data_IF_621498789201
#
_entry.id   IF_621498789201
#
_cell.length_a   1.000
_cell.length_b   1.000
_cell.length_c   1.000
_cell.angle_alpha   90.00
_cell.angle_beta   90.00
_cell.angle_gamma   90.00
#
_symmetry.space_group_name_H-M   'P 1'
#
loop_
_entity.id
_entity.type
_entity.pdbx_description
1 polymer ?
#
# COMPACT_ATOMS: atom_id res chain seq x y z
N UNK A 1 25.05 13.75 21.05
CA UNK A 1 23.59 14.68 20.56
C UNK A 1 23.15 13.35 19.64
N UNK A 2 22.69 13.14 20.18
CA UNK A 2 21.72 12.17 19.02
C UNK A 2 21.07 12.58 17.76
N UNK A 3 21.08 12.36 16.55
CA UNK A 3 20.28 13.29 15.54
C UNK A 3 19.06 12.54 15.21
N UNK A 4 18.52 13.20 15.75
CA UNK A 4 16.82 13.03 15.48
C UNK A 4 16.69 12.91 13.65
N UNK A 5 17.24 12.07 13.26
CA UNK A 5 16.94 12.19 11.68
C UNK A 5 15.81 11.58 11.95
N UNK A 6 14.83 11.99 10.94
CA UNK A 6 13.30 11.60 10.92
C UNK A 6 13.30 10.81 10.21
N UNK A 7 12.51 9.68 11.41
CA UNK A 7 12.86 8.23 10.99
C UNK A 7 12.65 8.12 9.34
N UNK A 8 13.75 7.69 8.74
CA UNK A 8 13.23 6.98 7.72
C UNK A 8 11.95 6.50 7.28
N UNK A 9 11.34 6.69 6.38
CA UNK A 9 10.07 5.67 6.65
C UNK A 9 10.35 4.34 5.80
N UNK A 10 9.31 3.31 6.78
CA UNK A 10 8.97 2.43 6.76
C UNK A 10 10.20 1.99 4.84
N UNK A 11 10.58 0.73 5.02
CA UNK A 11 11.00 0.39 3.57
C UNK A 11 9.92 0.13 2.69
N UNK A 12 9.61 0.79 1.45
CA UNK A 12 8.97 -0.37 0.78
C UNK A 12 8.70 -1.70 0.64
N UNK A 13 6.99 -2.19 1.06
CA UNK A 13 7.31 -3.60 1.06
C UNK A 13 7.75 -4.34 -0.32
N UNK A 14 7.96 -5.58 -0.58
CA UNK A 14 8.21 -6.29 -2.22
C UNK A 14 6.53 -6.75 -2.10
N UNK A 15 5.93 -6.75 -3.51
CA UNK A 15 5.12 -7.54 -3.67
C UNK A 15 5.01 -8.98 -3.10
N UNK A 16 5.64 -10.02 -3.16
CA UNK A 16 5.49 -11.23 -2.27
C UNK A 16 5.01 -10.73 -0.74
N UNK A 17 5.85 -9.87 0.04
CA UNK A 17 5.23 -9.31 1.56
C UNK A 17 4.00 -8.82 1.46
N UNK A 18 3.41 -7.92 0.38
CA UNK A 18 1.99 -7.48 0.54
C UNK A 18 1.03 -8.71 0.14
N UNK A 19 1.73 -9.68 -0.88
CA UNK A 19 0.96 -10.83 -0.86
C UNK A 19 0.91 -11.83 0.57
N UNK A 20 1.75 -12.06 1.13
CA UNK A 20 1.26 -12.40 2.30
C UNK A 20 -0.03 -11.68 3.51
N UNK A 21 0.31 -10.38 3.28
CA UNK A 21 -0.46 -9.48 4.55
C UNK A 21 -2.30 -9.54 4.15
N UNK A 22 -2.23 -9.57 2.34
CA UNK A 22 -3.95 -9.93 1.79
C UNK A 22 -3.64 -11.46 1.49
N UNK A 23 -5.06 -11.95 1.95
CA UNK A 23 -5.78 -13.06 1.57
C UNK A 23 -5.98 -13.12 -0.02
N UNK A 24 -5.09 -12.68 -0.68
CA UNK A 24 -5.22 -12.76 -2.22
C UNK A 24 -5.96 -14.17 -2.50
N UNK A 25 -6.94 -14.56 -3.19
CA UNK A 25 -7.40 -15.43 -4.04
C UNK A 25 -6.26 -16.39 -5.00
N UNK A 26 -6.60 -17.70 -4.68
CA UNK A 26 -5.63 -18.60 -5.41
C UNK A 26 -5.84 -18.22 -7.45
N UNK A 27 -4.21 -18.34 -7.74
CA UNK A 27 -3.54 -17.93 -8.76
C UNK A 27 -4.06 -15.88 -9.27
N UNK A 28 -3.99 -15.27 -7.99
CA UNK A 28 -3.82 -13.97 -7.96
C UNK A 28 -2.57 -13.72 -7.60
N UNK A 29 -1.76 -12.25 -7.98
CA UNK A 29 -0.69 -12.17 -7.30
C UNK A 29 -0.81 -10.83 -7.33
N UNK A 30 0.43 -9.97 -6.78
CA UNK A 30 0.90 -8.63 -7.01
C UNK A 30 1.71 -8.53 -7.91
N UNK A 31 1.34 -7.24 -8.99
CA UNK A 31 2.68 -7.15 -9.76
C UNK A 31 3.66 -5.94 -9.33
N UNK A 32 5.23 -6.63 -9.00
CA UNK A 32 6.12 -5.62 -8.78
C UNK A 32 6.03 -4.20 -9.49
N UNK A 33 5.96 -3.93 -10.24
CA UNK A 33 5.75 -2.58 -10.73
C UNK A 33 4.40 -2.35 -10.65
N UNK A 34 3.52 -2.65 -10.11
CA UNK A 34 2.24 -1.76 -9.17
C UNK A 34 2.47 -1.51 -7.92
N UNK A 35 3.63 -1.77 -7.46
CA UNK A 35 4.08 -1.76 -5.87
C UNK A 35 4.56 -0.34 -6.29
N UNK A 36 3.23 0.69 -5.26
CA UNK A 36 3.57 1.98 -4.81
C UNK A 36 3.77 2.41 -3.99
N UNK A 37 4.91 2.90 -2.91
CA UNK A 37 5.06 3.33 -2.11
C UNK A 37 4.91 4.76 -1.59
N UNK A 38 4.38 5.52 -0.40
CA UNK A 38 3.89 6.57 -0.07
C UNK A 38 3.72 6.96 1.38
N UNK A 39 4.92 7.52 2.15
CA UNK A 39 5.28 7.97 3.35
C UNK A 39 3.95 6.78 4.86
N UNK A 40 4.48 5.83 4.17
CA UNK A 40 3.91 4.73 5.07
C UNK A 40 2.89 3.98 4.77
N UNK A 41 2.26 4.34 3.85
CA UNK A 41 1.28 3.60 2.81
C UNK A 41 1.86 2.56 1.39
N UNK A 42 1.45 1.95 1.42
CA UNK A 42 1.88 1.12 -0.26
C UNK A 42 0.69 0.49 -0.50
N UNK A 43 0.44 0.81 -2.42
CA UNK A 43 -0.49 0.35 -3.05
C UNK A 43 0.26 -1.07 -3.90
N UNK A 44 -1.06 -2.01 -4.26
CA UNK A 44 -0.65 -2.82 -5.35
C UNK A 44 -1.61 -3.21 -6.00
N UNK A 45 -1.86 -3.20 -7.46
CA UNK A 45 -2.36 -3.89 -8.21
C UNK A 45 -2.34 -5.33 -8.16
N UNK A 46 -3.47 -6.01 -7.82
CA UNK A 46 -3.44 -7.58 -8.09
C UNK A 46 -4.07 -7.90 -9.95
N UNK A 47 -2.88 -8.82 -10.25
CA UNK A 47 -3.19 -9.52 -11.38
C UNK A 47 -3.69 -10.92 -11.18
N UNK A 48 -4.48 -11.47 -12.05
CA UNK A 48 -5.08 -12.64 -11.85
C UNK A 48 -5.83 -13.08 -13.15
N UNK A 49 -6.82 -13.98 -12.81
CA UNK A 49 -7.16 -15.15 -14.29
C UNK A 49 -8.58 -14.12 -14.78
N UNK A 50 -9.00 -12.88 -14.27
CA UNK A 50 -10.05 -11.98 -14.38
C UNK A 50 -9.36 -10.75 -13.65
N UNK A 51 -9.62 -9.80 -14.58
CA UNK A 51 -9.23 -8.36 -14.47
C UNK A 51 -9.58 -8.18 -12.51
N UNK A 52 -9.27 -7.31 -11.52
CA UNK A 52 -9.15 -7.26 -10.48
C UNK A 52 -10.11 -5.97 -10.35
N UNK A 53 -10.64 -6.22 -8.91
CA UNK A 53 -12.01 -5.27 -8.60
C UNK A 53 -11.24 -3.91 -8.09
N UNK A 54 -9.59 -3.89 -8.01
CA UNK A 54 -9.28 -2.95 -7.21
C UNK A 54 -7.72 -2.87 -6.82
N UNK A 55 -7.47 -1.75 -6.72
CA UNK A 55 -6.11 -1.55 -5.98
C UNK A 55 -6.32 -1.96 -4.22
N UNK A 56 -5.32 -2.49 -3.88
CA UNK A 56 -4.63 -2.97 -2.40
C UNK A 56 -3.83 -1.84 -1.69
N UNK A 57 -4.36 -1.71 -0.72
CA UNK A 57 -4.04 -0.10 0.16
C UNK A 57 -3.01 -0.82 1.17
N UNK A 58 -2.00 -0.83 1.77
CA UNK A 58 -1.54 -1.26 2.62
C UNK A 58 -1.15 0.10 4.21
N UNK A 59 -1.17 -0.22 5.04
CA UNK A 59 -0.50 0.94 5.66
C UNK A 59 0.69 0.09 6.78
N UNK A 60 1.69 0.76 6.65
CA UNK A 60 2.84 0.57 8.13
C UNK A 60 2.28 0.73 9.38
N UNK A 61 2.07 0.35 10.25
CA UNK A 61 1.80 0.40 11.52
C UNK A 61 3.10 0.35 12.62
N UNK A 62 3.80 1.32 13.17
CA UNK A 62 4.98 1.51 14.04
C UNK A 62 4.88 0.19 15.07
N UNK A 63 6.22 -0.74 14.96
CA UNK A 63 6.11 -1.63 15.92
C UNK A 63 5.31 -2.78 15.55
N UNK A 64 4.41 -2.85 14.73
CA UNK A 64 3.45 -3.74 13.82
C UNK A 64 3.65 -4.51 12.31
N UNK A 65 4.64 -3.42 11.84
CA UNK A 65 4.68 -3.98 10.30
C UNK A 65 3.67 -3.51 9.24
N UNK A 66 4.02 -3.08 7.86
CA UNK A 66 3.08 -3.40 7.21
C UNK A 66 1.34 -4.32 7.70
N UNK A 67 0.66 -3.62 6.96
CA UNK A 67 -0.72 -4.18 7.31
C UNK A 67 -2.01 -4.43 5.83
N UNK A 68 -2.63 -5.12 5.78
CA UNK A 68 -3.67 -4.69 5.18
C UNK A 68 -4.87 -3.85 5.37
N UNK A 69 -4.80 -2.90 4.96
CA UNK A 69 -5.48 -1.80 4.92
C UNK A 69 -7.22 -2.16 4.46
N UNK A 70 -7.39 -1.89 3.09
CA UNK A 70 -8.37 -1.96 2.34
C UNK A 70 -7.85 -1.91 0.90
N UNK A 71 -9.19 -2.32 0.02
CA UNK A 71 -9.50 -2.49 -1.26
C UNK A 71 -10.37 -1.71 -1.67
N UNK A 72 -9.95 -0.57 -2.70
CA UNK A 72 -11.29 -0.14 -3.91
C UNK A 72 -10.89 0.11 -5.24
N UNK A 73 -11.28 1.17 -5.89
CA UNK A 73 -11.02 1.11 -7.45
C UNK A 73 -10.44 2.63 -7.29
N UNK A 74 -10.13 2.95 -6.38
CA UNK A 74 -9.39 4.19 -5.78
C UNK A 74 -9.84 4.94 -4.91
N UNK A 75 -8.75 5.64 -3.63
CA UNK A 75 -8.95 6.38 -2.76
C UNK A 75 -8.99 8.15 -2.32
N UNK A 76 -10.05 8.23 -1.65
CA UNK A 76 -10.30 9.76 -1.31
C UNK A 76 -9.09 9.68 0.47
N UNK A 77 -7.65 10.60 -0.45
CA UNK A 77 -7.20 10.71 0.67
C UNK A 77 -7.45 11.50 2.10
N UNK A 78 -8.21 12.32 1.60
CA UNK A 78 -8.88 12.58 3.27
C UNK A 78 -9.45 11.40 3.62
N UNK A 79 -10.05 10.68 3.45
CA UNK A 79 -10.67 9.67 4.67
C UNK A 79 -9.73 8.86 5.23
N UNK A 80 -8.26 8.97 4.59
CA UNK A 80 -7.09 8.14 4.73
C UNK A 80 -6.71 9.19 5.75
N UNK A 81 -7.02 10.51 6.10
CA UNK A 81 -6.10 11.17 7.00
C UNK A 81 -5.02 11.93 5.99
N UNK A 82 -4.43 11.54 4.76
CA UNK A 82 -3.56 12.22 3.89
C UNK A 82 -4.08 13.93 3.73
N UNK A 83 -3.71 14.66 4.16
CA UNK A 83 -3.58 16.14 3.54
C UNK A 83 -2.56 16.74 2.24
N UNK A 84 -1.98 15.67 1.66
CA UNK A 84 -1.20 16.22 0.71
C UNK A 84 -1.53 14.90 -0.32
N UNK A 85 -0.83 15.85 -1.82
CA UNK A 85 -1.04 14.66 -2.86
C UNK A 85 0.53 13.43 -2.67
N UNK A 86 -0.93 12.36 -2.83
CA UNK A 86 -0.48 11.07 -2.55
C UNK A 86 -0.93 10.25 -4.00
N UNK A 87 0.28 9.36 -4.40
CA UNK A 87 -0.04 9.23 -5.70
C UNK A 87 -1.23 7.96 -6.39
N UNK A 88 -2.00 7.70 -5.68
CA UNK A 88 -2.90 6.61 -5.42
C UNK A 88 -4.26 7.39 -4.88
N UNK A 89 -4.27 8.56 -4.80
CA UNK A 89 -5.47 9.45 -4.66
C UNK A 89 -5.96 9.96 -6.08
N UNK A 90 -7.47 9.52 -6.07
CA UNK A 90 -8.02 9.44 -7.05
C UNK A 90 -8.76 10.65 -7.37
N UNK A 91 -9.01 11.47 -5.92
CA UNK A 91 -9.92 12.86 -6.44
C UNK A 91 -9.10 14.10 -4.83
N UNK A 92 -8.47 15.06 -5.36
CA UNK A 92 -7.54 15.49 -4.46
C UNK A 92 -8.90 17.32 -4.78
#
# INVERSE_FOLDING_TARGET
MATDRPAAGPKCPSEKTLEKLADLPKGWYFVPSSVECWKGWATADPEGPTPGDGIYLFQYKPGKGWRYHSQGSGYHCEELGIDEPAPFCQYQ
#
